data_IF_013361588089
#
_entry.id   IF_013361588089
#
_cell.length_a   1.000
_cell.length_b   1.000
_cell.length_c   1.000
_cell.angle_alpha   90.00
_cell.angle_beta   90.00
_cell.angle_gamma   90.00
#
_symmetry.space_group_name_H-M   'P 1'
#
loop_
_entity.id
_entity.type
_entity.pdbx_description
1 polymer ?
#
# COMPACT_ATOMS: atom_id res chain seq x y z
N UNK A 1 53.12 18.18 -59.82
CA UNK A 1 51.68 19.58 -60.07
C UNK A 1 50.72 18.69 -61.32
N UNK A 2 49.72 19.07 -60.93
CA UNK A 2 48.42 17.93 -61.83
C UNK A 2 47.48 19.36 -61.79
N UNK A 3 47.32 19.68 -63.09
CA UNK A 3 46.27 21.36 -63.15
C UNK A 3 45.15 20.81 -63.55
N UNK A 4 44.03 21.38 -63.21
CA UNK A 4 42.89 21.08 -62.94
C UNK A 4 42.30 21.83 -64.39
N UNK A 5 40.65 21.47 -65.12
CA UNK A 5 39.93 22.11 -65.94
C UNK A 5 39.01 21.14 -66.66
N UNK A 6 37.63 20.96 -65.90
CA UNK A 6 36.64 21.65 -65.85
C UNK A 6 35.84 21.89 -67.16
N UNK A 7 34.58 20.96 -67.96
CA UNK A 7 33.19 21.64 -68.22
C UNK A 7 32.61 19.99 -68.55
N UNK A 8 31.66 19.58 -67.87
CA UNK A 8 29.88 20.20 -68.07
C UNK A 8 29.58 19.69 -69.45
N UNK A 9 28.50 19.21 -69.20
CA UNK A 9 27.17 18.92 -69.96
C UNK A 9 26.12 18.50 -69.22
N UNK A 10 25.44 19.51 -69.45
CA UNK A 10 23.54 19.11 -68.66
C UNK A 10 22.41 18.50 -69.44
N UNK A 11 21.73 17.81 -69.07
CA UNK A 11 20.60 16.97 -69.23
C UNK A 11 19.33 17.17 -68.22
N UNK A 12 18.51 17.73 -68.07
CA UNK A 12 17.60 18.05 -66.84
C UNK A 12 16.16 16.97 -67.38
N UNK A 13 16.34 15.80 -66.97
CA UNK A 13 15.03 15.05 -66.35
C UNK A 13 14.42 15.31 -65.16
N UNK A 14 13.34 15.92 -65.62
CA UNK A 14 12.24 16.23 -64.54
C UNK A 14 11.32 14.88 -64.45
N UNK A 15 11.71 14.23 -63.38
CA UNK A 15 10.79 13.19 -63.56
C UNK A 15 10.79 13.22 -61.14
N UNK A 16 10.14 14.40 -60.98
CA UNK A 16 9.83 14.80 -59.56
C UNK A 16 8.93 13.30 -59.12
N UNK A 17 9.53 12.28 -58.71
CA UNK A 17 8.42 11.69 -58.09
C UNK A 17 8.35 12.20 -56.85
N UNK A 18 7.89 13.25 -56.45
CA UNK A 18 7.96 13.76 -54.81
C UNK A 18 7.19 12.67 -54.00
N UNK A 19 8.26 11.45 -53.25
CA UNK A 19 7.62 10.94 -52.14
C UNK A 19 7.41 11.87 -50.90
N UNK A 20 5.49 12.29 -51.12
CA UNK A 20 5.54 12.55 -50.32
C UNK A 20 5.45 11.37 -49.20
N UNK A 21 6.16 12.02 -48.53
CA UNK A 21 6.68 11.39 -47.01
C UNK A 21 5.93 11.73 -45.96
N UNK A 22 4.49 11.29 -46.12
CA UNK A 22 3.33 11.17 -45.30
C UNK A 22 4.47 11.27 -43.84
N UNK A 23 4.56 12.37 -42.76
CA UNK A 23 5.06 12.41 -41.79
C UNK A 23 3.82 11.58 -40.86
N UNK A 24 3.90 10.51 -40.63
CA UNK A 24 2.78 9.89 -39.42
C UNK A 24 3.30 10.78 -38.41
N UNK A 25 1.88 11.74 -38.51
CA UNK A 25 2.12 12.39 -37.05
C UNK A 25 1.86 11.02 -35.68
N UNK A 26 2.52 10.38 -35.17
CA UNK A 26 2.10 9.66 -34.00
C UNK A 26 1.74 10.49 -32.65
N UNK A 27 0.38 10.32 -33.19
CA UNK A 27 0.11 11.12 -31.31
C UNK A 27 1.36 10.79 -30.45
N UNK A 28 1.61 11.79 -29.48
CA UNK A 28 2.69 12.05 -28.65
C UNK A 28 1.64 11.72 -27.26
N UNK A 29 1.65 10.72 -27.00
CA UNK A 29 0.98 9.97 -25.83
C UNK A 29 1.71 10.27 -24.65
N UNK A 30 1.00 11.33 -24.19
CA UNK A 30 1.95 12.36 -22.42
C UNK A 30 2.19 11.51 -21.93
N UNK A 31 3.42 11.00 -22.29
CA UNK A 31 4.21 9.68 -21.26
C UNK A 31 4.28 10.05 -20.10
N UNK A 32 3.14 9.52 -19.15
CA UNK A 32 2.96 9.93 -17.54
C UNK A 32 4.86 9.49 -17.09
N UNK A 33 5.50 10.52 -17.10
CA UNK A 33 7.21 9.93 -16.06
C UNK A 33 6.59 9.71 -15.04
N UNK A 34 6.81 8.35 -14.72
CA UNK A 34 6.87 7.37 -13.63
C UNK A 34 7.95 7.64 -12.92
N UNK A 35 8.64 8.06 -11.52
CA UNK A 35 9.60 7.72 -10.47
C UNK A 35 9.10 6.58 -9.49
N UNK A 36 10.42 5.80 -9.58
CA UNK A 36 10.30 4.81 -8.88
C UNK A 36 12.11 4.72 -8.31
N UNK A 37 11.15 4.47 -6.87
CA UNK A 37 12.48 4.77 -5.79
C UNK A 37 12.01 4.04 -4.97
N UNK A 38 13.71 3.10 -3.78
CA UNK A 38 13.79 2.45 -3.07
C UNK A 38 14.14 3.12 -2.15
N UNK A 39 13.73 2.81 -0.76
CA UNK A 39 14.25 3.59 0.43
C UNK A 39 14.34 2.57 1.39
N UNK A 40 15.71 2.23 1.81
CA UNK A 40 16.05 1.93 2.91
C UNK A 40 16.03 2.27 4.46
N UNK A 41 15.21 1.16 5.22
CA UNK A 41 14.87 2.14 6.63
C UNK A 41 15.53 1.03 7.39
N UNK A 42 16.53 0.95 8.36
CA UNK A 42 16.66 0.15 9.58
C UNK A 42 15.94 0.38 10.76
N UNK A 43 15.89 -0.72 11.30
CA UNK A 43 14.98 -0.77 12.84
C UNK A 43 15.91 -0.55 13.67
N UNK A 44 14.73 0.37 14.76
CA UNK A 44 16.14 0.75 15.44
C UNK A 44 16.29 -0.34 16.82
N UNK A 45 17.22 -0.53 17.50
CA UNK A 45 16.60 -1.37 19.00
C UNK A 45 15.40 -1.25 19.47
N UNK A 46 15.30 -2.31 20.35
CA UNK A 46 13.66 -2.33 20.88
C UNK A 46 12.45 -1.30 20.33
N UNK A 47 12.64 -1.21 19.19
CA UNK A 47 11.55 -0.89 18.42
C UNK A 47 10.11 -1.49 18.45
N UNK A 48 9.35 -1.55 18.43
CA UNK A 48 7.98 -1.86 18.08
C UNK A 48 7.92 -2.30 16.51
N UNK A 49 7.16 -3.39 16.05
CA UNK A 49 6.73 -3.53 14.43
C UNK A 49 6.02 -2.35 14.17
N UNK A 50 5.22 -2.00 15.26
CA UNK A 50 4.09 -0.75 14.58
C UNK A 50 4.97 0.25 14.79
N UNK A 51 5.87 0.51 15.86
CA UNK A 51 6.82 1.72 15.66
C UNK A 51 7.68 1.94 14.43
N UNK A 52 8.04 0.92 14.05
CA UNK A 52 9.04 0.72 12.66
C UNK A 52 7.79 1.23 11.42
N UNK A 53 6.26 0.32 11.42
CA UNK A 53 6.00 0.72 10.31
C UNK A 53 5.45 2.26 10.18
N UNK A 54 5.47 3.09 11.34
CA UNK A 54 5.16 4.40 11.40
C UNK A 54 5.80 5.08 10.66
N UNK A 55 7.15 4.72 11.03
CA UNK A 55 8.03 5.60 10.78
C UNK A 55 8.57 4.96 9.09
N UNK A 56 8.55 4.28 8.87
CA UNK A 56 8.30 3.60 7.36
C UNK A 56 6.96 4.92 6.78
N UNK A 57 5.70 4.69 6.91
CA UNK A 57 5.05 5.66 6.68
C UNK A 57 5.81 7.13 6.38
N UNK A 58 6.21 7.82 7.28
CA UNK A 58 6.88 9.13 7.45
C UNK A 58 7.78 9.19 6.41
N UNK A 59 8.62 8.43 6.67
CA UNK A 59 9.56 8.13 5.07
C UNK A 59 8.92 7.86 4.12
N UNK A 60 8.10 7.28 3.77
CA UNK A 60 7.33 7.46 2.25
C UNK A 60 6.85 8.63 2.04
N UNK A 61 6.21 9.35 2.61
CA UNK A 61 5.74 10.68 2.75
C UNK A 61 6.75 11.21 2.25
N UNK A 62 7.53 11.62 3.05
CA UNK A 62 9.50 12.80 2.69
C UNK A 62 9.28 11.94 1.70
N UNK A 63 9.49 11.17 0.98
CA UNK A 63 10.69 10.39 -0.63
C UNK A 63 9.10 11.09 -1.44
N UNK A 64 7.97 10.38 -1.33
CA UNK A 64 6.95 11.25 -2.54
C UNK A 64 6.87 12.96 -2.61
N UNK A 65 6.80 13.57 -1.44
CA UNK A 65 7.31 14.97 -1.50
C UNK A 65 8.42 15.58 -2.16
N UNK A 66 9.62 15.08 -1.95
CA UNK A 66 10.33 14.93 -2.70
C UNK A 66 10.63 14.86 -4.28
N UNK A 67 10.38 13.52 -4.76
CA UNK A 67 9.92 13.02 -5.56
C UNK A 67 9.32 14.28 -6.69
N UNK A 68 8.15 14.22 -6.14
CA UNK A 68 7.47 15.60 -6.67
C UNK A 68 7.89 17.03 -6.73
N UNK A 69 8.85 17.14 -6.11
CA UNK A 69 9.84 18.37 -5.98
C UNK A 69 10.91 18.33 -6.82
N UNK A 70 11.07 17.31 -7.06
CA UNK A 70 12.35 17.17 -7.90
C UNK A 70 12.29 17.36 -8.90
N UNK A 71 11.42 16.72 -10.03
CA UNK A 71 11.00 16.92 -11.46
C UNK A 71 9.56 17.13 -11.34
N UNK A 72 9.71 18.25 -12.33
CA UNK A 72 8.25 18.85 -12.45
C UNK A 72 7.37 17.83 -13.70
N UNK A 73 8.40 17.36 -14.29
CA UNK A 73 7.75 16.38 -15.07
C UNK A 73 7.28 15.11 -14.80
N UNK A 74 7.45 14.53 -13.42
CA UNK A 74 7.12 13.18 -12.63
C UNK A 74 5.92 13.61 -12.45
N UNK A 75 4.67 12.50 -12.99
CA UNK A 75 3.37 12.54 -12.62
C UNK A 75 2.83 11.65 -11.51
N UNK A 76 3.54 10.37 -11.65
CA UNK A 76 3.32 9.75 -11.11
C UNK A 76 4.51 8.95 -10.17
N UNK A 77 4.49 8.37 -8.74
CA UNK A 77 5.61 8.35 -7.83
C UNK A 77 5.06 6.94 -7.22
N UNK A 78 6.43 5.96 -7.45
CA UNK A 78 6.21 4.16 -6.86
C UNK A 78 7.48 4.48 -5.92
N UNK A 79 7.32 4.13 -4.41
CA UNK A 79 7.91 4.67 -3.53
C UNK A 79 8.06 2.93 -2.45
N UNK A 80 9.03 2.14 -2.93
CA UNK A 80 9.26 1.05 -2.08
C UNK A 80 9.85 1.39 -0.86
N UNK A 81 9.70 1.14 0.37
CA UNK A 81 10.48 1.22 1.82
C UNK A 81 10.69 -0.51 1.98
N UNK A 82 12.14 -0.45 1.74
CA UNK A 82 12.84 -1.90 2.21
C UNK A 82 13.25 -1.36 3.95
N UNK A 83 12.68 -2.35 4.57
CA UNK A 83 13.08 -2.38 6.12
C UNK A 83 14.33 -3.43 6.05
N UNK A 84 15.17 -2.89 7.16
CA UNK A 84 16.00 -3.54 7.24
C UNK A 84 16.16 -4.17 8.52
N UNK A 85 16.85 -5.33 9.53
CA UNK A 85 16.59 -6.00 10.51
C UNK A 85 17.62 -6.72 11.01
N UNK A 86 19.08 -6.74 11.54
CA UNK A 86 19.88 -7.61 11.32
C UNK A 86 20.70 -7.90 10.40
N UNK A 87 20.79 -7.85 9.47
CA UNK A 87 20.86 -8.03 7.94
C UNK A 87 20.22 -8.74 7.04
N UNK A 88 18.78 -8.83 7.50
CA UNK A 88 17.45 -9.17 6.69
C UNK A 88 16.77 -8.03 6.10
N UNK A 89 16.73 -8.08 5.13
CA UNK A 89 15.77 -7.05 4.34
C UNK A 89 14.70 -7.48 3.47
N UNK A 90 13.82 -6.66 3.96
CA UNK A 90 12.08 -7.25 3.32
C UNK A 90 11.55 -5.78 2.60
N UNK A 91 10.78 -5.51 1.49
CA UNK A 91 9.75 -4.58 1.29
C UNK A 91 8.86 -4.53 1.86
N UNK A 92 8.48 -3.56 2.97
CA UNK A 92 7.87 -3.28 4.21
C UNK A 92 6.13 -2.55 3.57
N UNK A 93 6.58 -1.88 2.94
CA UNK A 93 5.57 -0.46 2.50
C UNK A 93 6.01 -0.30 0.44
N UNK A 94 4.73 -0.28 0.03
CA UNK A 94 4.55 0.20 -1.98
C UNK A 94 3.96 1.19 -1.21
N UNK A 95 4.42 2.98 -1.88
CA UNK A 95 3.48 4.18 -1.71
C UNK A 95 3.34 4.43 -3.00
N UNK A 96 2.39 4.24 -4.32
CA UNK A 96 2.19 4.67 -5.02
C UNK A 96 0.87 5.35 -5.43
N UNK A 97 1.19 6.83 -5.96
CA UNK A 97 0.61 8.17 -6.09
C UNK A 97 0.71 8.89 -7.27
N UNK A 98 0.11 9.81 -7.49
CA UNK A 98 -0.02 10.75 -8.73
C UNK A 98 0.23 11.79 -8.08
N UNK A 99 0.77 13.13 -8.65
CA UNK A 99 0.71 14.54 -8.56
C UNK A 99 -0.21 15.09 -7.83
N UNK A 100 -1.37 14.80 -8.86
CA UNK A 100 -2.58 15.54 -8.38
C UNK A 100 -3.21 14.73 -7.22
N UNK A 101 -3.04 13.36 -6.88
CA UNK A 101 -3.96 13.08 -6.22
C UNK A 101 -3.13 13.27 -4.65
N UNK A 102 -2.09 13.43 -4.78
CA UNK A 102 -1.01 13.64 -3.96
C UNK A 102 -1.32 14.94 -3.21
N UNK A 103 -1.42 16.40 -3.90
CA UNK A 103 -1.84 17.66 -3.80
C UNK A 103 -2.91 17.88 -3.18
N UNK A 104 -4.09 16.79 -3.42
CA UNK A 104 -5.33 16.76 -2.75
C UNK A 104 -5.24 16.03 -1.04
N UNK A 105 -4.20 14.49 -1.45
CA UNK A 105 -4.08 13.96 -0.08
C UNK A 105 -3.12 13.39 0.13
N UNK A 106 -2.05 14.48 1.05
CA UNK A 106 -0.57 14.31 1.23
C UNK A 106 -0.27 13.11 2.42
N UNK A 107 -0.92 12.42 2.08
CA UNK A 107 -0.92 11.73 3.45
C UNK A 107 -0.42 10.08 3.31
N UNK A 108 0.92 9.18 3.10
CA UNK A 108 1.08 8.28 2.83
C UNK A 108 0.06 7.07 3.23
N UNK A 109 -0.55 7.16 4.14
CA UNK A 109 -1.25 5.63 4.57
C UNK A 109 -2.21 5.50 4.04
N UNK A 110 -3.23 6.60 2.92
CA UNK A 110 -4.23 6.31 1.64
C UNK A 110 -3.93 6.16 0.50
N UNK A 111 -2.13 5.88 0.25
CA UNK A 111 -1.65 5.17 -0.95
C UNK A 111 -1.01 4.35 -1.00
N UNK A 112 -0.68 3.95 0.86
CA UNK A 112 0.11 2.80 1.06
C UNK A 112 -0.42 1.03 0.51
N UNK A 113 0.47 0.43 0.33
CA UNK A 113 -0.33 -1.21 0.08
C UNK A 113 1.03 -1.47 1.27
N UNK A 114 0.65 -2.37 1.98
CA UNK A 114 1.49 -2.68 2.92
C UNK A 114 2.09 -4.39 2.80
N UNK A 115 3.30 -4.68 3.05
CA UNK A 115 3.69 -6.06 2.46
C UNK A 115 3.40 -7.19 3.36
N UNK A 116 2.69 -8.13 3.22
CA UNK A 116 2.31 -9.46 4.64
C UNK A 116 3.28 -9.73 4.42
N UNK A 117 3.57 -10.42 6.34
CA UNK A 117 4.17 -11.38 6.72
C UNK A 117 5.85 -10.98 6.66
N UNK A 118 6.02 -9.23 6.79
CA UNK A 118 6.98 -8.55 6.58
C UNK A 118 8.02 -8.35 8.02
N UNK A 119 6.84 -8.88 9.45
CA UNK A 119 7.67 -9.21 10.58
C UNK A 119 8.17 -10.79 10.58
N UNK A 120 7.97 -11.34 9.85
CA UNK A 120 8.43 -12.70 10.11
C UNK A 120 9.95 -12.74 8.86
N UNK A 121 9.65 -12.16 8.16
CA UNK A 121 11.35 -11.81 6.84
C UNK A 121 12.14 -10.90 7.76
N UNK A 122 11.95 -10.15 8.32
CA UNK A 122 12.54 -9.23 9.11
C UNK A 122 12.85 -9.68 10.48
N UNK A 123 12.57 -10.54 10.72
CA UNK A 123 12.55 -11.50 12.23
C UNK A 123 12.13 -10.94 13.50
N UNK A 124 11.41 -9.99 13.43
CA UNK A 124 11.08 -9.28 14.48
C UNK A 124 9.72 -9.97 15.49
N UNK A 125 9.37 -11.06 15.00
CA UNK A 125 8.75 -12.28 15.79
C UNK A 125 9.57 -13.31 15.49
N UNK A 126 10.28 -13.77 16.19
CA UNK A 126 10.76 -15.15 16.34
C UNK A 126 9.29 -16.33 16.79
N UNK A 127 9.09 -16.93 16.09
CA UNK A 127 7.84 -18.16 15.64
C UNK A 127 8.41 -18.57 17.41
N UNK A 128 7.97 -18.95 18.51
CA UNK A 128 8.21 -19.71 19.88
C UNK A 128 8.11 -21.11 19.63
N UNK A 129 9.15 -21.64 18.73
CA UNK A 129 9.24 -23.10 18.77
C UNK A 129 9.98 -23.60 20.00
N UNK A 130 9.04 -22.87 21.37
CA UNK A 130 9.67 -23.91 22.47
C UNK A 130 9.72 -25.34 21.95
N UNK A 131 10.62 -26.40 22.34
CA UNK A 131 10.51 -27.43 22.68
C UNK A 131 9.75 -27.96 23.58
N UNK A 132 8.38 -27.97 23.76
CA UNK A 132 7.84 -28.78 24.54
C UNK A 132 8.47 -29.93 25.15
N UNK A 133 9.08 -29.66 26.59
CA UNK A 133 9.74 -31.00 26.63
C UNK A 133 9.05 -32.04 26.92
N UNK A 134 9.02 -32.68 26.21
CA UNK A 134 8.24 -34.33 26.66
C UNK A 134 9.62 -34.72 27.60
N UNK A 135 9.30 -35.03 29.19
CA UNK A 135 9.92 -35.87 29.67
C UNK A 135 9.49 -37.53 28.88
N UNK A 136 10.26 -37.98 27.75
CA UNK A 136 10.76 -39.15 27.77
C UNK A 136 11.43 -39.82 28.71
N UNK A 137 10.79 -40.27 30.05
CA UNK A 137 11.56 -41.81 30.56
C UNK A 137 11.15 -42.97 30.20
N UNK A 138 12.17 -43.61 29.45
CA UNK A 138 12.23 -45.03 29.34
C UNK A 138 11.68 -46.03 30.60
N UNK A 139 10.99 -46.22 31.00
CA UNK A 139 10.86 -47.26 31.72
C UNK A 139 9.82 -48.81 31.23
N UNK A 140 10.63 -50.28 31.34
CA UNK A 140 10.69 -50.97 30.97
C UNK A 140 8.98 -51.84 31.86
N UNK A 141 8.25 -52.59 30.47
CA UNK A 141 6.85 -52.34 30.55
C UNK A 141 7.22 -54.32 31.68
N UNK A 142 6.34 -53.66 32.96
CA UNK A 142 5.17 -55.06 33.55
C UNK A 142 3.78 -53.80 34.07
N UNK A 143 3.00 -54.92 33.65
CA UNK A 143 2.00 -54.96 34.22
C UNK A 143 0.99 -54.27 35.49
N UNK A 144 0.60 -53.02 35.06
CA UNK A 144 -1.19 -52.96 36.12
C UNK A 144 -1.71 -51.88 35.23
N UNK A 145 -3.17 -51.93 35.10
CA UNK A 145 -3.96 -51.12 34.33
C UNK A 145 -3.91 -50.05 35.63
N UNK A 146 -4.01 -48.77 35.20
CA UNK A 146 -4.70 -47.08 35.65
C UNK A 146 -6.29 -47.78 36.63
N UNK A 147 -5.91 -47.64 38.11
CA UNK A 147 -7.20 -47.46 38.80
C UNK A 147 -7.84 -46.45 38.49
N UNK A 148 -9.24 -46.06 38.26
CA UNK A 148 -10.29 -45.42 38.40
C UNK A 148 -9.62 -44.36 39.16
N UNK A 149 -10.37 -43.33 38.49
CA UNK A 149 -9.82 -41.84 39.86
C UNK A 149 -11.42 -42.36 40.58
N UNK A 150 -11.32 -41.82 42.17
CA UNK A 150 -12.15 -42.04 43.35
C UNK A 150 -13.35 -40.79 42.74
N UNK A 151 -14.69 -41.29 42.80
CA UNK A 151 -15.94 -40.43 42.48
C UNK A 151 -15.73 -39.46 43.72
N UNK A 152 -15.97 -38.48 43.63
CA UNK A 152 -16.23 -37.32 44.19
C UNK A 152 -17.86 -36.59 44.12
N UNK A 153 -18.98 -36.98 45.25
CA UNK A 153 -19.79 -36.93 45.09
C UNK A 153 -20.38 -35.35 45.52
N UNK A 154 -19.94 -34.91 44.46
CA UNK A 154 -20.90 -32.75 45.05
C UNK A 154 -20.96 -32.62 43.66
N UNK A 155 -22.25 -31.91 43.24
CA UNK A 155 -22.77 -31.87 42.31
C UNK A 155 -23.03 -30.23 42.02
N UNK A 156 -22.11 -29.21 41.78
CA UNK A 156 -22.18 -27.91 41.41
C UNK A 156 -23.73 -27.76 40.95
N UNK A 157 -23.91 -26.40 41.69
CA UNK A 157 -25.81 -26.08 40.67
C UNK A 157 -25.89 -26.02 39.27
N UNK A 158 -26.91 -25.66 38.76
CA UNK A 158 -26.90 -25.50 37.49
C UNK A 158 -26.75 -23.74 37.27
N UNK A 159 -25.95 -23.65 36.50
CA UNK A 159 -25.89 -21.85 35.40
C UNK A 159 -27.53 -21.25 35.62
N UNK A 160 -27.67 -20.36 36.02
CA UNK A 160 -28.92 -19.73 35.60
C UNK A 160 -29.02 -19.49 34.43
N UNK A 161 -30.51 -19.91 33.82
CA UNK A 161 -30.80 -19.91 32.86
C UNK A 161 -30.65 -18.36 32.34
N UNK A 162 -29.82 -17.81 31.58
CA UNK A 162 -30.08 -16.10 31.14
C UNK A 162 -31.11 -16.63 29.75
N UNK A 163 -32.05 -16.11 30.25
CA UNK A 163 -33.51 -15.93 29.68
C UNK A 163 -33.24 -14.63 28.55
N UNK A 164 -31.72 -14.01 27.60
CA UNK A 164 -31.90 -13.48 26.97
C UNK A 164 -32.05 -13.71 25.45
N UNK A 165 -33.61 -13.57 25.04
CA UNK A 165 -33.51 -14.02 23.59
C UNK A 165 -32.51 -12.66 22.90
N UNK A 166 -32.53 -12.89 21.55
CA UNK A 166 -31.43 -12.13 21.09
C UNK A 166 -31.77 -11.31 21.23
N UNK A 167 -31.94 -9.48 21.57
CA UNK A 167 -32.31 -8.54 21.47
C UNK A 167 -32.01 -8.10 19.62
N UNK A 168 -32.85 -7.82 19.18
CA UNK A 168 -33.27 -7.52 17.47
C UNK A 168 -32.24 -6.30 17.44
N UNK A 169 -31.04 -5.82 16.75
CA UNK A 169 -30.62 -4.94 16.17
C UNK A 169 -31.66 -3.64 16.53
N UNK A 170 -31.12 -2.21 17.18
CA UNK A 170 -31.40 -1.50 16.46
C UNK A 170 -31.74 -0.81 15.88
N UNK A 171 -33.54 -1.09 14.89
CA UNK A 171 -33.67 0.05 13.65
C UNK A 171 -33.46 0.94 13.50
N UNK A 172 -32.30 2.01 13.18
CA UNK A 172 -32.01 2.85 12.80
C UNK A 172 -33.25 3.75 11.92
N UNK A 173 -34.11 3.72 12.58
CA UNK A 173 -35.21 4.60 12.11
C UNK A 173 -34.44 6.12 11.84
N UNK A 174 -33.37 6.40 10.98
CA UNK A 174 -33.01 7.95 10.30
C UNK A 174 -33.63 7.58 8.88
N UNK A 175 -34.54 7.65 8.62
CA UNK A 175 -34.97 8.42 7.25
C UNK A 175 -34.15 9.27 7.03
N UNK A 176 -33.67 9.46 5.76
CA UNK A 176 -32.77 10.51 5.28
C UNK A 176 -33.97 12.18 5.68
N UNK A 177 -33.02 12.87 6.44
CA UNK A 177 -33.79 14.18 6.83
C UNK A 177 -33.82 14.35 4.63
N UNK A 178 -34.49 15.19 4.74
CA UNK A 178 -34.98 16.23 3.75
C UNK A 178 -34.37 17.18 3.61
N UNK A 179 -34.13 17.77 2.13
CA UNK A 179 -32.38 18.79 2.26
C UNK A 179 -33.37 19.96 3.16
N UNK A 180 -33.06 20.75 3.63
CA UNK A 180 -33.84 22.17 4.10
C UNK A 180 -33.85 22.68 3.07
N UNK A 181 -35.50 23.15 2.62
CA UNK A 181 -36.14 23.95 1.94
C UNK A 181 -36.11 25.34 2.01
N UNK A 182 -34.74 25.73 0.84
CA UNK A 182 -34.60 27.29 0.71
C UNK A 182 -35.70 27.74 0.22
N UNK A 183 -36.47 28.41 0.97
CA UNK A 183 -37.70 28.83 0.98
C UNK A 183 -37.32 30.40 1.06
N UNK A 184 -36.33 30.80 -0.14
CA UNK A 184 -36.00 31.94 -0.21
C UNK A 184 -37.00 32.77 -1.80
N UNK A 185 -38.54 32.46 -1.33
CA UNK A 185 -39.24 33.08 -2.11
C UNK A 185 -39.37 34.84 -1.51
N UNK A 186 -38.70 35.96 -1.91
CA UNK A 186 -38.79 37.29 -2.70
C UNK A 186 -39.76 37.62 -1.52
N UNK A 187 -38.83 38.73 -0.47
CA UNK A 187 -39.25 39.96 -0.32
C UNK A 187 -38.17 41.53 -0.67
N UNK A 188 -38.94 41.41 -1.82
CA UNK A 188 -38.93 42.28 -3.01
C UNK A 188 -39.84 43.92 -3.31
N UNK A 189 -40.07 43.73 -1.94
CA UNK A 189 -40.96 45.16 -1.94
C UNK A 189 -41.73 45.36 -0.86
N UNK A 190 -41.03 46.14 0.00
CA UNK A 190 -41.46 47.58 0.54
C UNK A 190 -40.18 48.35 1.41
N UNK A 191 -39.52 49.53 1.20
CA UNK A 191 -39.40 50.45 2.12
C UNK A 191 -38.25 51.64 1.18
N UNK A 192 -38.56 52.35 0.62
CA UNK A 192 -38.29 53.77 0.71
C UNK A 192 -36.82 54.40 0.42
#
# INVERSE_FOLDING_TARGET
MLSKLIRLLVLPGLVGVSWLTTVAIVPQSAEAKTARINVTLNREPDETYQGFMRRAEVVARAAAQRSFDSDILTTKVAITILGQNQGEIAPVLLLEVSRPSWKRRPDAKYWATYFPNTQFLLRVEEPDFSPQSQPQSLEPANNQAPEPPPANNQAPEPPPANNQAPESPPANNQAPEPPPANNQIEDRDTRQ
#
